data_IF_402355774837
#
_entry.id   IF_402355774837
#
_cell.length_a   1.000
_cell.length_b   1.000
_cell.length_c   1.000
_cell.angle_alpha   90.00
_cell.angle_beta   90.00
_cell.angle_gamma   90.00
#
_symmetry.space_group_name_H-M   'P 1'
#
loop_
_entity.id
_entity.type
_entity.pdbx_description
1 polymer ?
#
# COMPACT_ATOMS: atom_id res chain seq x y z
N UNK A 1 9.25 64.01 20.26
CA UNK A 1 9.95 62.85 19.81
C UNK A 1 9.43 62.10 18.64
N UNK A 2 10.37 62.08 17.57
CA UNK A 2 10.32 62.05 16.32
C UNK A 2 9.36 60.96 15.53
N UNK A 3 8.87 61.85 14.68
CA UNK A 3 8.23 61.02 13.41
C UNK A 3 9.24 59.39 12.83
N UNK A 4 10.27 59.52 12.50
CA UNK A 4 11.22 58.90 12.55
C UNK A 4 11.08 57.06 13.42
N UNK A 5 10.29 56.66 14.31
CA UNK A 5 10.21 55.38 15.11
C UNK A 5 9.04 54.87 14.38
N UNK A 6 7.80 55.85 13.87
CA UNK A 6 6.82 54.86 13.22
C UNK A 6 6.74 54.45 11.48
N UNK A 7 7.82 54.53 10.84
CA UNK A 7 8.06 54.63 9.99
C UNK A 7 8.71 52.29 9.54
N UNK A 8 9.23 52.65 10.98
CA UNK A 8 9.88 50.87 11.10
C UNK A 8 9.53 49.87 10.83
N UNK A 9 8.37 50.22 11.88
CA UNK A 9 7.26 48.67 12.04
C UNK A 9 5.87 48.51 10.55
N UNK A 10 6.20 49.62 9.76
CA UNK A 10 5.36 48.93 8.54
C UNK A 10 6.14 48.79 7.60
N UNK A 11 7.51 48.42 7.33
CA UNK A 11 8.17 47.54 5.94
C UNK A 11 8.72 46.13 7.12
N UNK A 12 7.95 45.24 7.66
CA UNK A 12 8.53 43.94 7.85
C UNK A 12 6.98 43.12 7.80
N UNK A 13 5.64 43.92 7.37
CA UNK A 13 4.37 43.28 7.27
C UNK A 13 4.38 42.99 5.26
N UNK A 14 5.61 43.33 4.42
CA UNK A 14 5.49 43.41 3.13
C UNK A 14 6.38 42.27 2.63
N UNK A 15 6.91 41.49 3.29
CA UNK A 15 8.04 40.22 2.80
C UNK A 15 7.03 39.13 2.00
N UNK A 16 6.74 39.62 0.60
CA UNK A 16 6.41 39.01 -0.50
C UNK A 16 7.21 37.12 0.10
N UNK A 17 6.98 36.52 0.41
CA UNK A 17 7.36 34.93 0.80
C UNK A 17 6.65 33.95 -0.73
N UNK A 18 6.73 34.86 -2.13
CA UNK A 18 6.72 34.01 -3.44
C UNK A 18 7.99 34.53 -3.81
N UNK A 19 9.29 33.74 -3.62
CA UNK A 19 10.18 33.59 -5.01
C UNK A 19 9.65 32.35 -5.13
N UNK A 20 9.55 32.43 -6.68
CA UNK A 20 9.23 30.98 -6.99
C UNK A 20 10.58 30.10 -6.97
N UNK A 21 11.09 29.15 -6.15
CA UNK A 21 11.48 27.95 -6.12
C UNK A 21 11.27 27.30 -7.48
N UNK A 22 12.45 28.10 -8.45
CA UNK A 22 12.44 27.57 -9.81
C UNK A 22 14.38 27.56 -10.44
N UNK A 23 14.88 26.82 -10.51
CA UNK A 23 15.61 26.21 -11.57
C UNK A 23 17.56 26.71 -11.18
N UNK A 24 17.88 26.03 -9.76
CA UNK A 24 19.36 25.83 -9.39
C UNK A 24 19.86 24.40 -10.15
N UNK A 25 19.47 23.45 -9.51
CA UNK A 25 18.96 21.91 -9.40
C UNK A 25 18.11 21.36 -10.14
N UNK A 26 17.64 21.61 -11.34
CA UNK A 26 16.90 20.45 -12.65
C UNK A 26 17.98 19.91 -12.68
N UNK A 27 17.99 18.17 -12.52
CA UNK A 27 18.87 17.21 -13.38
C UNK A 27 18.07 17.48 -15.19
N UNK A 28 18.78 17.49 -16.14
CA UNK A 28 18.86 17.74 -17.72
C UNK A 28 19.02 16.36 -17.54
N UNK A 29 17.86 15.80 -17.80
CA UNK A 29 18.15 14.40 -18.82
C UNK A 29 18.37 14.52 -20.47
N UNK A 30 19.67 13.54 -20.55
CA UNK A 30 20.20 13.36 -21.69
C UNK A 30 19.80 12.76 -22.27
N UNK A 31 18.88 12.16 -22.11
CA UNK A 31 18.57 10.62 -23.20
C UNK A 31 17.14 11.43 -23.99
N UNK A 32 17.46 10.91 -25.23
CA UNK A 32 16.57 11.67 -26.44
C UNK A 32 15.44 10.21 -26.61
N UNK A 33 14.19 10.96 -26.30
CA UNK A 33 13.28 9.64 -26.37
C UNK A 33 12.77 9.14 -27.83
N UNK A 34 13.18 10.02 -28.91
CA UNK A 34 13.15 9.73 -30.67
C UNK A 34 14.22 8.70 -31.32
N UNK A 35 15.39 8.25 -30.13
CA UNK A 35 16.26 7.48 -30.49
C UNK A 35 15.43 5.66 -30.84
N UNK A 36 16.14 4.83 -31.26
CA UNK A 36 15.74 4.07 -31.51
C UNK A 36 16.22 3.65 -30.54
N UNK A 37 17.04 3.30 -29.86
CA UNK A 37 17.72 3.01 -28.44
C UNK A 37 16.19 2.63 -27.36
N UNK A 38 16.09 4.14 -26.86
CA UNK A 38 14.78 4.65 -26.17
C UNK A 38 14.03 3.71 -26.58
N UNK A 39 13.27 3.85 -27.67
CA UNK A 39 12.10 3.25 -28.16
C UNK A 39 11.98 1.75 -27.91
N UNK A 40 13.15 0.89 -28.54
CA UNK A 40 13.85 -0.54 -28.12
C UNK A 40 13.54 -0.53 -26.62
N UNK A 41 13.81 0.20 -25.63
CA UNK A 41 13.88 -0.36 -24.31
C UNK A 41 12.76 -0.04 -23.81
N UNK A 42 11.81 1.10 -24.20
CA UNK A 42 10.35 1.49 -23.75
C UNK A 42 9.19 0.57 -24.18
N UNK A 43 9.86 -0.44 -25.34
CA UNK A 43 8.51 -1.46 -25.70
C UNK A 43 9.05 -2.86 -24.95
N UNK A 44 10.16 -3.46 -24.42
CA UNK A 44 10.45 -4.10 -23.82
C UNK A 44 9.86 -3.23 -22.51
N UNK A 45 10.71 -2.87 -21.79
CA UNK A 45 9.75 -2.67 -20.49
C UNK A 45 8.22 -2.21 -20.35
N UNK A 46 7.74 -1.83 -21.69
CA UNK A 46 6.16 -1.89 -21.89
C UNK A 46 5.31 -3.24 -21.39
N UNK A 47 6.45 -4.12 -22.05
CA UNK A 47 5.76 -5.53 -22.13
C UNK A 47 5.66 -6.52 -21.02
N UNK A 48 6.95 -5.85 -19.92
CA UNK A 48 7.35 -6.49 -18.92
C UNK A 48 6.26 -6.05 -17.28
N UNK A 49 6.06 -4.96 -17.85
CA UNK A 49 4.47 -3.93 -17.03
C UNK A 49 3.45 -4.53 -17.45
N UNK A 50 2.90 -4.49 -18.89
CA UNK A 50 1.38 -5.43 -19.12
C UNK A 50 1.67 -7.27 -18.61
N UNK A 51 2.25 -7.66 -18.59
CA UNK A 51 2.94 -8.89 -18.03
C UNK A 51 2.80 -8.77 -16.47
N UNK A 52 3.31 -8.39 -15.61
CA UNK A 52 2.52 -8.04 -13.96
C UNK A 52 1.38 -7.43 -13.70
N UNK A 53 1.05 -6.32 -14.45
CA UNK A 53 -0.22 -5.83 -15.04
C UNK A 53 -1.29 -7.20 -14.77
N UNK A 54 -1.01 -8.03 -15.59
CA UNK A 54 -2.14 -9.24 -15.96
C UNK A 54 -2.13 -10.14 -14.99
N UNK A 55 -1.14 -9.91 -14.36
CA UNK A 55 -0.85 -11.23 -13.15
C UNK A 55 -1.89 -10.36 -12.50
N UNK A 56 -1.43 -9.46 -11.55
CA UNK A 56 -2.09 -8.33 -10.50
C UNK A 56 -3.44 -8.34 -10.70
N UNK A 57 -3.83 -8.51 -12.31
CA UNK A 57 -5.80 -8.58 -12.30
C UNK A 57 -6.11 -9.61 -11.75
N UNK A 58 -5.55 -11.00 -12.48
CA UNK A 58 -5.21 -12.57 -11.83
C UNK A 58 -5.84 -12.33 -10.44
N UNK A 59 -5.04 -12.10 -9.81
CA UNK A 59 -4.46 -12.20 -8.32
C UNK A 59 -5.56 -11.52 -7.56
N UNK A 60 -6.56 -10.16 -8.27
CA UNK A 60 -7.00 -9.28 -7.67
C UNK A 60 -8.70 -10.18 -7.95
N UNK A 61 -8.92 -11.22 -8.02
CA UNK A 61 -10.04 -12.11 -8.33
C UNK A 61 -10.11 -13.13 -7.34
N UNK A 62 -8.87 -13.49 -6.31
CA UNK A 62 -9.02 -13.97 -4.81
C UNK A 62 -9.15 -15.04 -5.30
N UNK A 63 -10.27 -16.08 -4.40
CA UNK A 63 -10.18 -17.14 -5.14
C UNK A 63 -11.07 -17.88 -5.99
N UNK A 64 -11.61 -17.10 -6.83
CA UNK A 64 -11.92 -17.25 -8.27
C UNK A 64 -13.48 -16.75 -8.23
N UNK A 65 -14.48 -16.18 -9.32
CA UNK A 65 -15.90 -15.57 -8.70
C UNK A 65 -16.45 -16.82 -8.37
N UNK A 66 -16.77 -18.23 -8.50
CA UNK A 66 -17.47 -18.93 -7.28
C UNK A 66 -17.38 -18.67 -6.19
N UNK A 67 -16.10 -18.56 -5.79
CA UNK A 67 -16.04 -18.47 -4.22
C UNK A 67 -16.19 -16.92 -3.55
N UNK A 68 -15.83 -15.79 -4.55
CA UNK A 68 -16.52 -14.34 -4.18
C UNK A 68 -18.09 -14.58 -4.20
N UNK A 69 -18.61 -15.05 -4.87
CA UNK A 69 -20.30 -14.95 -5.00
C UNK A 69 -20.63 -15.59 -3.85
N UNK A 70 -20.31 -16.85 -3.61
CA UNK A 70 -20.61 -17.47 -2.26
C UNK A 70 -20.29 -16.79 -1.05
N UNK A 71 -19.50 -16.09 -0.74
CA UNK A 71 -18.85 -15.14 0.12
C UNK A 71 -19.66 -13.85 0.16
N UNK A 72 -20.03 -13.61 -0.72
CA UNK A 72 -21.16 -12.13 -1.46
C UNK A 72 -22.66 -12.24 -0.51
N UNK A 73 -23.03 -13.61 -0.92
CA UNK A 73 -23.99 -13.85 -0.97
C UNK A 73 -24.68 -14.08 0.52
N UNK A 74 -23.63 -14.33 0.88
CA UNK A 74 -23.67 -14.11 2.95
C UNK A 74 -23.63 -13.06 3.46
N UNK A 75 -24.13 -11.71 2.89
CA UNK A 75 -23.54 -10.78 3.39
C UNK A 75 -22.38 -9.81 3.76
N UNK A 76 -21.26 -10.62 3.31
CA UNK A 76 -20.15 -10.44 3.97
C UNK A 76 -19.26 -9.73 2.72
N UNK A 77 -18.93 -8.58 3.08
CA UNK A 77 -17.92 -7.50 2.10
C UNK A 77 -16.70 -8.58 1.83
N UNK A 78 -15.93 -8.20 0.58
CA UNK A 78 -14.57 -8.86 0.38
C UNK A 78 -13.36 -8.19 0.94
N UNK A 79 -12.25 -8.77 1.19
CA UNK A 79 -10.79 -8.41 2.16
C UNK A 79 -10.83 -6.89 1.24
N UNK A 80 -10.63 -6.84 0.11
CA UNK A 80 -10.41 -5.71 -0.81
C UNK A 80 -11.58 -4.70 -0.29
N UNK A 81 -12.64 -4.64 -0.30
CA UNK A 81 -13.89 -3.78 0.14
C UNK A 81 -13.51 -3.00 1.46
N UNK A 82 -13.10 -4.23 2.24
CA UNK A 82 -13.35 -4.29 3.96
C UNK A 82 -11.87 -2.76 3.92
N UNK A 83 -10.81 -3.27 3.38
CA UNK A 83 -9.78 -2.31 3.82
C UNK A 83 -10.27 -0.89 2.81
N UNK A 84 -10.82 -0.32 1.66
CA UNK A 84 -11.12 0.25 0.93
C UNK A 84 -12.47 1.13 1.63
N UNK A 85 -13.30 0.73 2.76
CA UNK A 85 -14.29 1.32 4.00
C UNK A 85 -13.49 1.75 4.97
N UNK A 86 -12.25 1.43 5.17
CA UNK A 86 -11.55 1.46 6.32
C UNK A 86 -10.44 2.78 6.60
N UNK A 87 -10.27 2.46 4.93
CA UNK A 87 -9.20 3.70 5.17
C UNK A 87 -9.66 5.01 4.74
N UNK A 88 -8.84 6.08 5.02
CA UNK A 88 -9.45 7.20 4.90
C UNK A 88 -9.69 7.99 3.03
N UNK A 89 -10.85 8.49 2.95
CA UNK A 89 -11.17 9.23 2.10
C UNK A 89 -10.51 9.29 1.30
N UNK A 90 -9.91 9.32 -0.49
CA UNK A 90 -8.71 9.59 -1.19
C UNK A 90 -7.52 9.41 -0.90
N UNK A 91 -7.27 8.52 0.54
CA UNK A 91 -5.81 8.05 1.05
C UNK A 91 -5.46 7.20 0.48
N UNK A 92 -4.09 6.78 -0.32
CA UNK A 92 -3.39 5.88 -1.06
C UNK A 92 -3.36 4.51 -0.24
N UNK A 93 -3.28 3.18 -0.66
CA UNK A 93 -3.02 1.77 -0.22
C UNK A 93 -1.64 1.66 -0.80
N UNK A 94 -0.43 1.46 0.18
CA UNK A 94 0.71 0.52 -0.22
C UNK A 94 0.41 -0.95 0.12
N UNK A 95 -0.16 -1.59 -1.25
CA UNK A 95 -0.04 -2.98 -0.77
C UNK A 95 1.34 -3.87 -1.13
N UNK A 96 1.37 -4.83 0.07
CA UNK A 96 2.95 -5.71 -0.20
C UNK A 96 2.78 -6.40 -0.26
N UNK A 97 3.76 -6.99 -1.41
CA UNK A 97 3.82 -8.38 -1.59
C UNK A 97 2.25 -9.33 -2.23
N UNK A 98 1.94 -8.71 -3.55
CA UNK A 98 0.78 -8.84 -4.07
C UNK A 98 0.41 -10.29 -4.57
N UNK A 99 1.81 -10.36 -5.39
CA UNK A 99 1.88 -11.35 -5.95
C UNK A 99 2.85 -12.94 -5.22
N UNK A 100 2.48 -12.87 -4.09
CA UNK A 100 3.16 -13.37 -2.41
C UNK A 100 2.18 -15.16 -3.79
N UNK A 101 2.55 -15.92 -3.36
CA UNK A 101 2.10 -17.72 -3.54
C UNK A 101 1.88 -18.12 -5.00
N UNK A 102 2.27 -16.85 -6.09
CA UNK A 102 2.38 -17.02 -7.55
C UNK A 102 3.06 -18.25 -7.77
N UNK A 103 2.61 -18.87 -8.75
CA UNK A 103 3.56 -20.32 -9.17
C UNK A 103 4.13 -21.43 -7.71
N UNK A 104 3.74 -21.31 -7.00
CA UNK A 104 4.79 -21.63 -5.74
C UNK A 104 4.59 -23.16 -4.95
N UNK A 105 2.69 -23.13 -5.57
CA UNK A 105 2.54 -24.64 -5.36
C UNK A 105 1.91 -25.59 -6.29
N UNK A 106 2.20 -25.67 -7.13
CA UNK A 106 2.14 -26.11 -8.69
C UNK A 106 0.98 -25.79 -9.35
N UNK A 107 0.13 -26.94 -9.21
CA UNK A 107 -1.21 -26.43 -9.82
C UNK A 107 -2.40 -25.90 -8.48
N UNK A 108 -2.09 -25.78 -7.23
CA UNK A 108 -3.08 -25.08 -6.94
C UNK A 108 -2.95 -23.28 -6.59
N UNK A 109 -3.12 -22.74 -7.15
CA UNK A 109 -3.17 -21.47 -6.88
C UNK A 109 -3.74 -20.86 -5.39
N UNK A 110 -2.72 -19.69 -4.94
CA UNK A 110 -3.43 -19.04 -3.63
C UNK A 110 -2.58 -17.71 -4.01
N UNK A 111 -3.92 -17.08 -4.27
CA UNK A 111 -3.67 -15.39 -4.58
C UNK A 111 -3.21 -15.09 -3.30
N UNK A 112 -2.26 -14.20 -3.95
CA UNK A 112 -2.27 -12.81 -2.87
C UNK A 112 -1.03 -13.34 -1.49
N UNK A 113 -1.28 -14.95 -1.40
CA UNK A 113 -0.90 -15.72 -0.76
C UNK A 113 -2.31 -16.06 0.45
N UNK A 114 -3.34 -15.66 0.22
CA UNK A 114 -4.36 -15.44 0.63
C UNK A 114 -4.68 -14.75 2.12
N UNK A 115 -3.70 -13.68 1.94
CA UNK A 115 -4.20 -12.22 2.77
C UNK A 115 -3.31 -11.60 2.02
N UNK A 116 -4.24 -9.83 2.42
CA UNK A 116 -3.78 -8.99 2.04
C UNK A 116 -3.17 -7.71 2.73
N UNK A 117 -1.93 -7.62 2.85
CA UNK A 117 -1.38 -6.68 3.66
C UNK A 117 -1.01 -5.42 3.01
N UNK A 118 -0.40 -4.20 3.80
CA UNK A 118 -0.70 -2.95 2.87
C UNK A 118 -0.54 -2.19 3.64
N UNK A 119 -0.03 -0.63 3.62
CA UNK A 119 -0.22 0.38 4.66
C UNK A 119 -1.12 1.36 4.11
N UNK A 120 -1.77 1.57 5.03
CA UNK A 120 -2.70 3.17 3.91
C UNK A 120 -2.82 3.82 5.52
N UNK A 121 -3.70 4.70 5.32
CA UNK A 121 -4.21 6.13 5.83
C UNK A 121 -5.50 5.51 6.86
N UNK A 122 -5.97 5.33 8.28
CA UNK A 122 -6.34 5.13 8.98
C UNK A 122 -7.24 6.69 10.11
N UNK A 123 -8.08 7.35 10.09
CA UNK A 123 -8.07 8.70 10.60
C UNK A 123 -6.67 9.59 11.15
N UNK A 124 -6.51 9.49 10.14
CA UNK A 124 -5.29 10.65 9.97
C UNK A 124 -3.93 9.67 10.23
N UNK A 125 -3.36 8.32 10.75
CA UNK A 125 -2.68 7.48 11.19
C UNK A 125 -2.22 6.32 10.04
N UNK A 126 -1.22 6.71 9.60
CA UNK A 126 -0.84 5.19 8.98
C UNK A 126 -0.01 4.18 9.62
N UNK A 127 -1.41 3.22 8.78
CA UNK A 127 -1.51 1.95 9.44
C UNK A 127 -0.98 1.09 8.88
N UNK A 128 -0.05 -0.18 9.24
CA UNK A 128 -0.25 -1.40 8.67
C UNK A 128 -1.87 -2.42 8.91
N UNK A 129 -2.17 -2.69 7.77
CA UNK A 129 -3.49 -3.55 7.56
C UNK A 129 -3.33 -4.93 7.09
N UNK A 130 -3.69 -5.87 7.63
CA UNK A 130 -3.39 -7.37 7.33
C UNK A 130 -5.40 -7.87 7.36
N UNK A 131 -5.34 -8.41 6.21
CA UNK A 131 -7.03 -8.70 5.92
C UNK A 131 -6.73 -10.20 5.67
N UNK A 132 -7.41 -10.85 6.20
CA UNK A 132 -7.49 -12.49 5.39
C UNK A 132 -8.21 -12.61 4.53
N UNK A 133 -8.17 -12.97 3.14
CA UNK A 133 -9.06 -13.66 1.83
C UNK A 133 -9.99 -15.10 2.14
N UNK A 134 -11.20 -15.02 2.50
CA UNK A 134 -11.74 -16.50 2.82
C UNK A 134 -12.29 -16.88 1.47
N UNK A 135 -11.83 -16.18 0.57
CA UNK A 135 -12.15 -17.20 -0.78
C UNK A 135 -11.05 -17.52 -1.27
N UNK A 136 -9.72 -17.54 -0.99
CA UNK A 136 -8.37 -18.54 -1.29
C UNK A 136 -8.69 -19.30 -0.60
N UNK A 137 -9.05 -20.68 -0.84
CA UNK A 137 -8.72 -21.86 0.00
C UNK A 137 -9.12 -21.53 1.29
N UNK A 138 -10.46 -21.06 1.21
CA UNK A 138 -11.10 -21.26 2.85
C UNK A 138 -10.87 -20.03 3.75
N UNK A 139 -9.83 -19.56 3.33
CA UNK A 139 -8.98 -18.71 4.50
C UNK A 139 -8.11 -19.36 5.05
N UNK A 140 -7.58 -20.62 4.89
CA UNK A 140 -6.44 -21.30 5.33
C UNK A 140 -5.01 -20.65 4.88
N UNK A 141 -4.25 -20.80 6.46
CA UNK A 141 -2.94 -20.11 5.97
C UNK A 141 -1.65 -21.48 5.63
N UNK A 142 -1.49 -20.88 4.18
CA UNK A 142 -0.13 -21.57 3.92
C UNK A 142 0.97 -21.41 4.25
N UNK A 143 2.35 -22.10 3.81
CA UNK A 143 3.80 -21.15 4.35
C UNK A 143 3.86 -19.98 3.69
N UNK A 144 3.26 -19.36 2.76
CA UNK A 144 3.84 -18.30 2.06
C UNK A 144 2.77 -17.03 2.96
N UNK A 145 1.52 -17.49 3.71
CA UNK A 145 0.65 -16.93 4.28
C UNK A 145 1.52 -16.66 5.75
N UNK A 146 2.17 -17.28 6.11
CA UNK A 146 2.91 -16.92 7.02
C UNK A 146 4.10 -16.35 7.23
N UNK A 147 4.60 -16.14 6.10
CA UNK A 147 5.99 -15.60 5.93
C UNK A 147 5.40 -14.29 5.48
N UNK A 148 4.20 -13.85 4.86
CA UNK A 148 3.95 -13.10 4.23
C UNK A 148 3.16 -11.96 5.55
N UNK A 149 2.59 -12.45 6.49
CA UNK A 149 2.42 -12.49 7.60
C UNK A 149 2.92 -11.38 8.26
N UNK A 150 4.16 -12.27 8.81
CA UNK A 150 5.14 -12.22 9.44
C UNK A 150 6.14 -10.62 8.99
N UNK A 151 6.07 -10.34 7.83
CA UNK A 151 7.03 -9.75 6.56
C UNK A 151 6.48 -8.10 7.26
N UNK A 152 4.74 -8.14 7.05
CA UNK A 152 3.70 -7.48 7.25
C UNK A 152 4.26 -6.76 8.44
N UNK A 153 4.28 -7.19 9.45
CA UNK A 153 4.86 -7.39 11.30
C UNK A 153 5.79 -6.40 11.46
N UNK A 154 7.06 -7.19 10.45
CA UNK A 154 8.66 -6.49 10.42
C UNK A 154 8.29 -5.40 9.74
N UNK A 155 7.75 -5.06 8.52
CA UNK A 155 7.92 -3.54 8.19
C UNK A 155 6.88 -3.01 9.29
N UNK A 156 5.61 -2.93 10.11
CA UNK A 156 5.22 -2.61 11.12
C UNK A 156 6.29 -1.94 12.25
N UNK A 157 6.89 -2.63 12.88
CA UNK A 157 8.17 -3.15 13.70
C UNK A 157 8.79 -1.64 13.40
N UNK A 158 9.43 -2.12 12.54
CA UNK A 158 10.39 -0.93 11.76
C UNK A 158 10.40 0.63 12.06
N UNK A 159 9.06 0.96 11.27
CA UNK A 159 8.52 2.20 10.90
C UNK A 159 7.33 2.72 12.22
N UNK A 160 7.47 1.57 13.04
CA UNK A 160 6.18 2.60 14.21
C UNK A 160 4.87 2.22 14.18
N UNK A 161 4.53 1.76 13.12
CA UNK A 161 3.19 1.75 11.99
C UNK A 161 2.39 1.05 13.39
N UNK A 162 1.16 1.56 13.43
CA UNK A 162 -0.15 0.67 14.25
C UNK A 162 -0.49 -0.68 13.20
N UNK A 163 -0.79 -1.73 13.91
CA UNK A 163 -1.43 -3.23 12.97
C UNK A 163 -2.91 -2.67 13.26
N UNK A 164 -3.43 -3.05 11.98
CA UNK A 164 -4.68 -3.65 12.05
C UNK A 164 -5.43 -4.73 11.38
N UNK A 165 -5.53 -5.86 12.18
CA UNK A 165 -5.97 -6.95 11.30
C UNK A 165 -7.27 -7.40 11.57
N UNK A 166 -7.91 -7.90 10.13
CA UNK A 166 -9.11 -7.70 9.72
C UNK A 166 -9.60 -9.72 9.62
N UNK A 167 -9.71 -10.03 10.27
CA UNK A 167 -9.61 -11.81 10.53
C UNK A 167 -11.04 -12.10 9.92
N UNK A 168 -11.55 -13.50 9.75
CA UNK A 168 -12.70 -14.05 9.98
C UNK A 168 -13.16 -15.04 10.14
N UNK A 169 -11.96 -15.31 10.93
CA UNK A 169 -11.91 -17.18 12.11
C UNK A 169 -11.87 -16.23 13.55
N UNK A 170 -12.69 -17.16 14.14
CA UNK A 170 -13.42 -16.96 15.60
C UNK A 170 -12.32 -17.48 16.70
N UNK A 171 -10.76 -17.70 16.36
CA UNK A 171 -9.62 -17.95 17.26
C UNK A 171 -8.96 -16.52 17.19
N UNK A 172 -9.01 -16.00 18.59
CA UNK A 172 -8.60 -15.07 19.88
C UNK A 172 -6.94 -15.23 18.90
N UNK A 173 -6.29 -13.69 18.38
CA UNK A 173 -4.98 -13.10 18.88
C UNK A 173 -5.38 -11.64 18.78
N UNK A 174 -6.10 -11.00 19.59
CA UNK A 174 -5.25 -9.59 20.38
C UNK A 174 -4.33 -9.88 20.53
N UNK A 175 -2.98 -9.78 19.83
CA UNK A 175 -1.54 -10.02 20.07
C UNK A 175 -1.24 -8.41 20.41
N UNK A 176 -1.54 -8.05 21.77
CA UNK A 176 -0.70 -7.39 22.76
C UNK A 176 0.65 -6.80 22.07
N UNK A 177 0.15 -5.67 21.71
CA UNK A 177 1.35 -4.60 21.56
C UNK A 177 1.49 -3.37 22.46
N UNK A 178 1.43 -3.93 23.86
CA UNK A 178 1.34 -2.92 24.79
C UNK A 178 2.72 -4.13 25.45
N UNK A 179 3.85 -3.86 25.17
CA UNK A 179 4.62 -4.11 26.07
C UNK A 179 6.05 -2.47 25.85
N UNK A 180 5.86 -1.90 27.20
CA UNK A 180 7.08 -0.77 27.02
C UNK A 180 7.94 -1.41 27.27
N UNK A 181 9.19 -1.15 26.42
CA UNK A 181 10.27 -1.73 26.60
C UNK A 181 11.00 -2.69 27.44
N UNK A 182 11.48 -3.88 27.24
CA UNK A 182 12.83 -4.81 27.95
C UNK A 182 13.99 -4.36 27.26
N UNK A 183 14.65 -4.08 28.01
CA UNK A 183 16.14 -3.39 27.85
C UNK A 183 17.60 -4.55 26.98
#
# INVERSE_FOLDING_TARGET
MSIKTLQFNIMIAQRNFRQPFRSLCAFKSNIDTNDNVYKTNYANMKKLVSDLESKIQHVLKGGGEKARERHLSRGKLLPRDRIGHLLDPGSAFLELSQLAGHELYGKEEVPAGGIITGIGQVSGVECVIVANDPTVKGGSYYPITVKKHLRAQEVARQNRLPCIYLGEFLTILTQFWNHPDSE
#
